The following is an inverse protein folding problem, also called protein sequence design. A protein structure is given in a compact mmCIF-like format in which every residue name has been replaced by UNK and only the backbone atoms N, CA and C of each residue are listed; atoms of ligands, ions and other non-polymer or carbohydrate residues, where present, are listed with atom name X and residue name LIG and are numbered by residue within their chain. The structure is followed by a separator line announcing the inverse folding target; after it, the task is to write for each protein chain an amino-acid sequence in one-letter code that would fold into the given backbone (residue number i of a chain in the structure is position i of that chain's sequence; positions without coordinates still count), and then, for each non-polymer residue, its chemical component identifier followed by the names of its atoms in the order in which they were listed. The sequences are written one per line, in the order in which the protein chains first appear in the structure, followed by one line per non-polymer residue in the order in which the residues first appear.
data_IF_716472718854
#
_entry.id   IF_716472718854
#
_cell.length_a   1.000
_cell.length_b   1.000
_cell.length_c   1.000
_cell.angle_alpha   90.00
_cell.angle_beta   90.00
_cell.angle_gamma   90.00
#
_symmetry.space_group_name_H-M   'P 1'
#
loop_
_entity.id
_entity.type
_entity.pdbx_description
1 polymer ?
#
# COMPACT_ATOMS: atom_id res chain seq x y z
N UNK A 1 2.22 -33.14 15.02
CA UNK A 1 1.80 -33.06 14.11
C UNK A 1 0.57 -32.01 14.18
N UNK A 2 1.37 -30.89 13.61
CA UNK A 2 0.69 -29.16 13.91
C UNK A 2 -0.94 -29.75 13.05
N UNK A 3 -1.96 -29.66 13.96
CA UNK A 3 -3.76 -29.52 12.98
C UNK A 3 -4.21 -27.92 13.15
N UNK A 4 -3.57 -27.65 11.78
CA UNK A 4 -3.85 -25.96 11.70
C UNK A 4 -5.43 -26.25 10.37
N UNK A 5 -5.68 -25.22 10.64
CA UNK A 5 -7.11 -25.10 10.02
C UNK A 5 -7.43 -23.77 9.12
N UNK A 6 -7.94 -23.48 8.14
CA UNK A 6 -8.81 -22.32 7.25
C UNK A 6 -9.80 -22.10 6.91
N UNK A 7 -10.55 -21.49 8.06
CA UNK A 7 -11.80 -21.74 8.20
C UNK A 7 -12.11 -23.84 7.95
N UNK A 8 -12.79 -24.19 7.25
CA UNK A 8 -13.32 -25.44 7.11
C UNK A 8 -12.15 -26.01 6.70
N UNK A 9 -11.19 -25.51 5.43
CA UNK A 9 -10.54 -26.34 4.81
C UNK A 9 -9.30 -26.95 5.93
N UNK A 10 -8.26 -27.74 5.59
CA UNK A 10 -7.66 -29.23 5.93
C UNK A 10 -6.41 -28.67 4.83
N UNK A 11 -5.53 -27.68 5.56
CA UNK A 11 -4.40 -27.75 4.61
C UNK A 11 -3.68 -28.86 4.24
N UNK A 12 -2.77 -29.55 3.62
CA UNK A 12 -2.03 -30.28 3.09
C UNK A 12 -1.04 -31.03 4.05
N UNK A 13 -0.94 -31.97 4.48
CA UNK A 13 0.35 -32.57 5.42
C UNK A 13 1.82 -31.83 5.65
N UNK A 14 2.34 -32.30 6.86
CA UNK A 14 3.54 -31.25 7.02
C UNK A 14 4.83 -31.83 6.13
N UNK A 15 4.77 -33.08 5.85
CA UNK A 15 5.90 -33.25 4.21
C UNK A 15 5.80 -32.75 3.70
N UNK A 16 4.30 -32.62 2.59
CA UNK A 16 4.18 -31.64 1.48
C UNK A 16 4.24 -30.54 1.39
N UNK A 17 4.40 -29.88 2.48
CA UNK A 17 4.61 -28.07 2.26
C UNK A 17 5.80 -27.73 1.94
N UNK A 18 6.95 -28.09 1.84
CA UNK A 18 7.74 -27.85 1.58
C UNK A 18 7.83 -27.91 0.19
N UNK A 19 7.71 -28.94 -0.56
CA UNK A 19 7.47 -28.98 -2.10
C UNK A 19 6.78 -28.03 -2.85
N UNK A 20 5.34 -28.08 -2.31
CA UNK A 20 4.43 -26.88 -2.30
C UNK A 20 5.07 -25.58 -2.51
N UNK A 21 5.72 -25.31 -1.64
CA UNK A 21 6.39 -23.89 -1.47
C UNK A 21 7.23 -23.37 -2.56
N UNK A 22 8.56 -25.03 -2.67
CA UNK A 22 9.07 -24.83 -3.79
C UNK A 22 8.48 -24.94 -5.37
N UNK A 23 7.36 -25.19 -5.70
CA UNK A 23 6.46 -25.09 -6.95
C UNK A 23 5.71 -23.41 -6.60
N UNK A 24 5.40 -23.30 -5.57
CA UNK A 24 4.66 -21.74 -5.59
C UNK A 24 5.90 -20.67 -5.68
N UNK A 25 7.24 -21.09 -5.88
CA UNK A 25 7.72 -20.16 -5.43
C UNK A 25 8.65 -19.97 -7.22
N UNK A 26 8.70 -21.49 -7.46
CA UNK A 26 9.37 -21.19 -8.97
C UNK A 26 8.33 -20.82 -9.88
N UNK A 27 6.93 -20.91 -9.57
CA UNK A 27 5.81 -20.44 -10.65
C UNK A 27 5.59 -18.87 -10.47
N UNK A 28 5.79 -18.38 -9.15
CA UNK A 28 5.77 -17.01 -8.95
C UNK A 28 6.98 -16.06 -9.59
N UNK A 29 8.37 -16.44 -9.63
CA UNK A 29 9.64 -16.26 -10.03
C UNK A 29 9.69 -16.45 -11.66
N UNK A 30 8.91 -17.29 -12.59
CA UNK A 30 8.94 -17.47 -13.02
C UNK A 30 7.23 -17.19 -14.23
N UNK A 31 6.50 -18.28 -14.13
CA UNK A 31 5.07 -18.47 -15.09
C UNK A 31 4.43 -17.05 -14.46
N UNK A 32 4.12 -16.53 -13.24
CA UNK A 32 3.36 -15.84 -12.96
C UNK A 32 3.53 -14.56 -13.54
N UNK A 33 4.90 -14.48 -14.09
CA UNK A 33 5.30 -12.69 -14.77
C UNK A 33 4.55 -12.82 -15.94
N UNK A 34 3.82 -13.92 -16.84
CA UNK A 34 2.85 -13.26 -17.98
C UNK A 34 1.57 -12.95 -17.71
N UNK A 35 1.45 -12.96 -16.04
CA UNK A 35 -0.28 -12.81 -15.83
C UNK A 35 -0.08 -11.10 -15.88
N UNK A 36 -1.14 -11.10 -15.46
CA UNK A 36 -1.43 -9.24 -15.32
C UNK A 36 -1.25 -8.87 -13.68
N UNK A 37 -0.08 -8.27 -12.83
CA UNK A 37 -0.04 -8.47 -11.71
C UNK A 37 -1.37 -8.22 -10.72
N UNK A 38 -2.75 -8.17 -11.08
CA UNK A 38 -3.86 -8.21 -10.03
C UNK A 38 -3.91 -10.31 -10.03
N UNK A 39 -4.18 -10.58 -11.17
CA UNK A 39 -4.42 -11.76 -11.70
C UNK A 39 -2.93 -12.82 -10.52
N UNK A 40 -1.70 -12.49 -11.43
CA UNK A 40 -0.74 -13.27 -10.08
C UNK A 40 -0.73 -13.29 -8.62
N UNK A 41 -0.94 -11.60 -8.38
CA UNK A 41 -1.28 -11.11 -7.03
C UNK A 41 -2.31 -12.32 -6.35
N UNK A 42 -3.90 -12.52 -6.62
CA UNK A 42 -4.53 -13.42 -6.15
C UNK A 42 -4.59 -14.62 -6.10
N UNK A 43 -3.92 -15.49 -7.29
CA UNK A 43 -3.06 -16.67 -7.16
C UNK A 43 -1.99 -16.52 -6.43
N UNK A 44 -1.11 -15.69 -6.34
CA UNK A 44 -0.45 -15.85 -4.86
C UNK A 44 -0.94 -16.20 -3.63
N UNK A 45 -1.69 -15.29 -3.39
CA UNK A 45 -2.48 -15.21 -1.88
C UNK A 45 -3.33 -16.82 -1.81
N UNK A 46 -4.02 -17.17 -2.45
CA UNK A 46 -4.73 -18.14 -2.70
C UNK A 46 -3.90 -19.08 -2.61
N UNK A 47 -3.14 -19.54 -3.33
CA UNK A 47 -1.69 -21.03 -3.49
C UNK A 47 -1.12 -20.61 -2.05
N UNK A 48 -0.81 -19.55 -1.44
CA UNK A 48 -0.04 -19.25 0.05
C UNK A 48 -1.17 -19.85 1.15
N UNK A 49 -2.30 -19.51 0.60
CA UNK A 49 -3.45 -19.60 1.80
C UNK A 49 -3.63 -20.89 1.97
N UNK A 50 -3.81 -21.81 0.81
CA UNK A 50 -4.10 -23.64 0.93
C UNK A 50 -2.74 -24.31 1.39
N UNK A 51 -1.69 -23.66 1.01
CA UNK A 51 -0.43 -24.49 1.54
C UNK A 51 -0.38 -24.28 3.36
N UNK A 52 -0.67 -23.51 3.31
CA UNK A 52 -1.03 -22.61 4.88
C UNK A 52 0.94 -23.35 5.64
N UNK A 53 1.98 -22.75 5.72
CA UNK A 53 3.20 -23.40 5.49
C UNK A 53 3.58 -23.12 7.09
N UNK A 54 2.72 -22.09 8.02
CA UNK A 54 3.39 -21.69 8.96
C UNK A 54 2.15 -22.21 10.19
N UNK A 55 2.56 -22.03 11.56
CA UNK A 55 1.65 -22.85 12.51
C UNK A 55 0.94 -21.34 12.91
N UNK A 56 1.38 -20.28 13.17
CA UNK A 56 0.46 -18.66 12.83
C UNK A 56 1.32 -18.21 12.06
N UNK A 57 -0.21 -16.92 11.68
CA UNK A 57 0.70 -16.05 10.79
C UNK A 57 0.28 -16.15 9.36
N UNK A 58 0.30 -17.15 8.83
CA UNK A 58 -0.50 -17.67 7.46
C UNK A 58 -1.69 -16.28 6.79
N UNK A 59 -2.55 -16.05 7.05
CA UNK A 59 -3.02 -15.00 6.69
C UNK A 59 -2.77 -13.79 6.41
N UNK A 60 -1.24 -13.40 7.52
CA UNK A 60 -0.96 -12.34 7.81
C UNK A 60 0.13 -11.88 6.43
N UNK A 61 0.70 -13.17 6.06
CA UNK A 61 1.87 -13.77 5.09
C UNK A 61 1.24 -13.66 3.81
N UNK A 62 0.24 -13.96 3.34
CA UNK A 62 -0.96 -14.59 2.01
C UNK A 62 -0.95 -12.80 1.78
N UNK A 63 -1.66 -12.14 2.99
CA UNK A 63 -2.03 -10.72 2.42
C UNK A 63 -0.70 -9.86 2.41
N UNK A 64 0.46 -9.95 2.98
CA UNK A 64 1.67 -9.18 2.92
C UNK A 64 2.41 -9.38 1.36
N UNK A 65 2.01 -10.68 0.99
CA UNK A 65 2.63 -11.47 -0.32
C UNK A 65 1.89 -10.97 -1.35
N UNK A 66 0.17 -11.12 -1.24
CA UNK A 66 -0.13 -10.52 -2.24
C UNK A 66 -0.35 -9.21 -2.63
N UNK A 67 -0.03 -8.13 -1.56
CA UNK A 67 0.63 -6.92 -1.75
C UNK A 67 2.07 -6.45 -2.24
N UNK A 68 2.60 -7.13 -2.08
CA UNK A 68 4.30 -7.20 -2.59
C UNK A 68 4.70 -7.82 -3.64
N UNK A 69 3.12 -8.42 -4.65
CA UNK A 69 3.44 -8.96 -5.54
C UNK A 69 2.84 -7.66 -6.60
N UNK A 70 1.61 -6.82 -6.08
CA UNK A 70 1.21 -5.68 -6.64
C UNK A 70 2.82 -4.35 -6.94
N UNK A 71 3.42 -4.34 -5.54
CA UNK A 71 4.48 -3.41 -5.53
C UNK A 71 5.70 -3.73 -6.61
N UNK A 72 5.84 -5.11 -6.36
CA UNK A 72 7.26 -5.43 -7.29
C UNK A 72 6.68 -5.63 -8.62
N UNK A 73 6.12 -5.36 -9.21
CA UNK A 73 5.26 -5.40 -10.24
C UNK A 73 4.96 -3.95 -11.01
N UNK A 74 5.33 -3.39 -10.50
CA UNK A 74 4.72 -1.58 -10.58
C UNK A 74 3.18 -1.01 -10.47
N UNK A 75 2.44 -2.18 -9.86
CA UNK A 75 1.00 -1.44 -10.26
C UNK A 75 0.57 -0.63 -8.85
N UNK A 76 0.90 -0.80 -7.90
CA UNK A 76 0.67 0.41 -6.85
C UNK A 76 2.19 1.42 -6.84
N UNK A 77 2.69 1.79 -7.42
CA UNK A 77 3.91 2.25 -7.44
C UNK A 77 4.25 3.79 -6.53
N UNK A 78 2.70 4.10 -5.49
CA UNK A 78 3.02 5.19 -4.48
C UNK A 78 2.31 4.52 -2.98
N UNK A 79 2.11 3.24 -3.29
CA UNK A 79 1.93 2.39 -1.81
C UNK A 79 0.88 2.83 -1.30
N UNK A 80 -0.10 3.72 -2.09
CA UNK A 80 -1.68 4.37 -1.76
C UNK A 80 -2.69 3.41 -1.37
N UNK A 81 -2.74 2.23 -1.46
CA UNK A 81 -3.71 0.95 -1.30
C UNK A 81 -3.45 0.09 -0.03
N UNK A 82 -4.23 -1.04 -0.10
CA UNK A 82 -4.22 -2.21 0.78
C UNK A 82 -5.47 -2.88 0.12
N UNK A 83 -5.13 -3.78 0.07
CA UNK A 83 -7.00 -4.89 -0.25
C UNK A 83 -7.66 -5.33 1.14
N UNK A 84 -6.17 -5.52 1.94
CA UNK A 84 -6.34 -5.73 3.45
C UNK A 84 -8.14 -5.37 4.33
N UNK A 85 -8.15 -3.96 3.97
CA UNK A 85 -9.34 -3.71 4.40
C UNK A 85 -10.44 -4.11 3.85
N UNK A 86 -11.07 -4.37 2.59
CA UNK A 86 -11.52 -5.04 2.00
C UNK A 86 -12.01 -6.62 2.55
N UNK A 87 -10.99 -7.24 2.69
CA UNK A 87 -11.45 -8.73 3.36
C UNK A 87 -11.58 -8.69 4.60
N UNK A 88 -11.10 -7.65 5.36
CA UNK A 88 -11.46 -7.60 6.87
C UNK A 88 -13.21 -6.90 6.96
N UNK A 89 -13.68 -5.87 6.01
CA UNK A 89 -14.59 -5.74 5.93
C UNK A 89 -16.06 -6.59 6.19
N UNK A 90 -15.86 -7.86 5.33
CA UNK A 90 -16.48 -8.86 4.86
C UNK A 90 -15.47 -10.17 5.11
N UNK A 91 -15.35 -10.30 6.45
CA UNK A 91 -14.20 -11.94 6.92
C UNK A 91 -15.29 -12.95 5.78
N UNK A 92 -16.61 -13.25 6.66
CA UNK A 92 -17.18 -14.40 6.15
C UNK A 92 -17.40 -14.58 4.02
N UNK A 93 -17.35 -13.47 3.91
CA UNK A 93 -17.71 -13.58 2.06
C UNK A 93 -15.80 -13.78 1.67
N UNK A 94 -14.77 -13.60 2.59
CA UNK A 94 -13.87 -13.72 1.86
C UNK A 94 -13.27 -15.06 2.52
N UNK A 95 -13.62 -15.85 3.25
CA UNK A 95 -13.56 -17.26 3.91
C UNK A 95 -14.31 -18.38 2.59
N UNK A 96 -15.55 -17.93 2.52
CA UNK A 96 -16.49 -18.77 1.51
C UNK A 96 -15.59 -18.46 0.42
N UNK A 97 -15.54 -17.35 -0.15
CA UNK A 97 -14.97 -17.22 -1.78
C UNK A 97 -13.64 -18.27 -1.74
N UNK A 98 -12.57 -17.99 -1.10
CA UNK A 98 -11.46 -18.92 -0.64
C UNK A 98 -12.10 -20.41 -0.68
N UNK A 99 -13.05 -20.89 0.02
CA UNK A 99 -13.47 -22.41 0.25
C UNK A 99 -13.89 -22.41 -1.14
N UNK A 100 -14.88 -22.06 -1.72
CA UNK A 100 -15.73 -22.10 -2.89
C UNK A 100 -14.49 -22.94 -3.95
N UNK A 101 -12.99 -22.39 -4.26
CA UNK A 101 -12.61 -22.58 -5.22
C UNK A 101 -11.95 -24.44 -4.93
N UNK A 102 -11.51 -25.19 -3.68
CA UNK A 102 -11.94 -26.24 -3.90
C UNK A 102 -12.93 -26.97 -4.00
N UNK A 103 -14.31 -26.48 -3.79
CA UNK A 103 -15.59 -26.80 -4.13
C UNK A 103 -16.05 -26.77 -5.62
N UNK A 104 -15.26 -26.19 -6.23
CA UNK A 104 -15.29 -25.67 -7.71
C UNK A 104 -14.13 -26.57 -8.54
N UNK A 105 -13.78 -27.50 -7.86
CA UNK A 105 -12.65 -28.58 -8.42
C UNK A 105 -11.41 -27.68 -8.80
N UNK A 106 -11.11 -26.50 -7.98
CA UNK A 106 -10.00 -25.76 -7.80
C UNK A 106 -9.88 -24.86 -9.42
N UNK A 107 -11.09 -24.28 -9.69
CA UNK A 107 -11.43 -23.59 -10.27
C UNK A 107 -11.30 -21.88 -10.00
N UNK A 108 -10.32 -21.60 -10.13
CA UNK A 108 -9.54 -19.97 -9.90
C UNK A 108 -10.90 -18.95 -9.86
N UNK A 109 -12.13 -19.04 -10.99
CA UNK A 109 -12.59 -18.19 -11.60
C UNK A 109 -13.22 -17.11 -10.36
N UNK A 110 -13.95 -17.51 -9.46
CA UNK A 110 -15.01 -16.69 -8.51
C UNK A 110 -13.85 -15.94 -7.44
N UNK A 111 -12.79 -16.71 -7.10
CA UNK A 111 -12.12 -15.97 -6.66
C UNK A 111 -11.26 -14.93 -6.97
N UNK A 112 -10.59 -15.19 -8.37
CA UNK A 112 -10.02 -14.16 -9.06
C UNK A 112 -11.27 -12.68 -9.39
N UNK A 113 -12.07 -13.15 -9.75
CA UNK A 113 -13.43 -12.00 -9.47
C UNK A 113 -13.55 -11.31 -8.50
N UNK A 114 -13.79 -11.97 -7.23
CA UNK A 114 -13.58 -11.26 -5.84
C UNK A 114 -12.39 -10.98 -5.26
N UNK A 115 -11.09 -10.89 -5.60
CA UNK A 115 -10.13 -10.19 -5.65
C UNK A 115 -10.13 -9.27 -6.46
N UNK A 116 -10.36 -9.29 -7.71
CA UNK A 116 -10.54 -8.23 -9.00
C UNK A 116 -11.80 -6.99 -8.01
N UNK A 117 -12.49 -7.46 -7.43
CA UNK A 117 -13.44 -6.19 -7.27
C UNK A 117 -13.59 -5.55 -5.69
N UNK A 118 -13.04 -6.31 -4.90
CA UNK A 118 -12.35 -5.63 -3.85
C UNK A 118 -11.27 -4.88 -3.64
N UNK A 119 -10.41 -4.98 -4.86
CA UNK A 119 -9.25 -4.02 -5.72
C UNK A 119 -9.57 -2.75 -5.99
N UNK A 120 -10.90 -3.55 -6.88
CA UNK A 120 -11.55 -2.01 -7.71
C UNK A 120 -11.97 -1.07 -6.39
N UNK A 121 -13.24 -1.46 -5.40
CA UNK A 121 -13.64 -0.70 -4.37
C UNK A 121 -12.49 -0.16 -3.75
N UNK A 122 -11.29 -0.85 -3.41
CA UNK A 122 -10.01 -0.18 -2.81
C UNK A 122 -9.64 1.17 -3.27
N UNK A 123 -9.83 0.88 -4.77
CA UNK A 123 -9.01 2.28 -5.40
C UNK A 123 -9.84 3.05 -5.76
N UNK A 124 -11.29 3.08 -5.56
CA UNK A 124 -12.36 3.78 -5.55
C UNK A 124 -12.44 4.58 -4.57
N UNK A 125 -12.46 3.98 -3.63
CA UNK A 125 -12.18 5.01 -1.87
C UNK A 125 -11.18 5.54 -1.76
N UNK A 126 -9.91 4.91 -2.57
CA UNK A 126 -8.52 5.77 -2.21
C UNK A 126 -8.66 7.31 -3.28
N UNK A 127 -9.41 7.03 -4.69
CA UNK A 127 -9.85 8.10 -5.60
C UNK A 127 -10.59 9.29 -4.94
N UNK A 128 -11.52 8.84 -3.92
CA UNK A 128 -12.83 9.73 -3.48
C UNK A 128 -11.33 10.47 -2.61
N UNK A 129 -11.21 9.71 -1.92
CA UNK A 129 -10.19 9.94 -0.83
C UNK A 129 -9.07 11.56 -1.35
N UNK A 130 -8.51 10.78 -1.97
CA UNK A 130 -7.78 11.61 -3.19
C UNK A 130 -8.27 13.02 -3.21
N UNK A 131 -9.59 12.72 -3.74
CA UNK A 131 -10.38 14.48 -4.34
C UNK A 131 -10.79 14.83 -3.26
N UNK A 132 -11.13 14.82 -2.04
CA UNK A 132 -11.66 15.17 -0.74
C UNK A 132 -10.75 15.90 -0.53
N UNK A 133 -8.95 15.37 -0.67
CA UNK A 133 -8.24 16.41 -0.06
C UNK A 133 -7.80 17.42 -1.30
N UNK A 134 -8.01 17.44 -2.18
CA UNK A 134 -7.99 18.00 -3.15
C UNK A 134 -9.07 19.54 -3.34
N UNK A 135 -10.03 19.30 -3.08
CA UNK A 135 -11.23 20.04 -2.59
C UNK A 135 -10.41 21.57 -1.57
N UNK A 136 -9.52 21.49 -1.04
CA UNK A 136 -9.26 22.57 0.00
C UNK A 136 -7.41 23.79 -0.70
N UNK A 137 -7.26 23.56 -1.67
CA UNK A 137 -6.16 24.67 -2.65
C UNK A 137 -6.71 25.18 -3.75
N UNK A 138 -6.93 26.31 -3.33
CA UNK A 138 -6.60 27.59 -4.68
C UNK A 138 -5.10 27.14 -5.24
N UNK A 139 -5.55 26.66 -7.27
CA UNK A 139 -5.16 26.59 -7.68
C UNK A 139 -4.06 25.29 -7.52
N UNK A 140 -3.87 24.81 -8.53
CA UNK A 140 -2.95 23.77 -9.14
C UNK A 140 -1.43 23.55 -8.62
N UNK A 141 -0.88 24.18 -7.95
CA UNK A 141 0.53 24.65 -7.56
C UNK A 141 0.95 23.76 -8.14
N UNK A 142 1.76 23.87 -9.36
CA UNK A 142 2.82 22.65 -9.95
C UNK A 142 4.14 22.94 -8.91
N UNK A 143 4.58 21.37 -7.97
CA UNK A 143 5.63 22.12 -6.91
C UNK A 143 6.70 21.42 -7.71
N UNK A 144 8.13 22.07 -8.15
CA UNK A 144 9.45 21.50 -8.01
C UNK A 144 9.34 20.29 -7.34
N UNK A 145 10.64 19.51 -7.87
CA UNK A 145 11.38 18.41 -7.34
C UNK A 145 11.71 18.97 -5.71
N UNK A 146 12.51 19.98 -5.62
CA UNK A 146 12.97 20.83 -4.58
C UNK A 146 12.04 21.31 -3.50
N UNK A 147 10.77 21.66 -3.96
CA UNK A 147 9.73 22.46 -3.28
C UNK A 147 8.80 20.85 -2.54
N UNK A 148 8.74 19.80 -3.52
CA UNK A 148 8.72 18.31 -2.87
C UNK A 148 9.07 17.67 -1.74
N UNK A 149 10.60 18.16 -1.90
CA UNK A 149 11.59 17.58 -0.77
C UNK A 149 11.65 18.96 0.70
N UNK A 150 11.15 19.91 0.26
CA UNK A 150 10.79 20.73 1.25
C UNK A 150 9.55 20.20 2.19
N UNK A 151 8.64 19.71 1.53
CA UNK A 151 7.71 19.41 2.13
C UNK A 151 7.11 17.76 2.88
N UNK A 152 7.88 17.09 2.21
CA UNK A 152 8.53 15.87 2.66
C UNK A 152 9.26 16.34 4.47
N UNK A 153 10.51 17.03 4.00
CA UNK A 153 11.13 17.05 6.25
C UNK A 153 10.07 18.10 6.44
N UNK A 154 9.15 19.35 6.33
CA UNK A 154 8.24 19.48 7.10
C UNK A 154 7.08 18.82 7.46
N UNK A 155 6.95 17.75 6.91
CA UNK A 155 5.97 16.78 7.37
C UNK A 155 6.63 15.31 8.58
N UNK A 156 7.68 15.23 8.09
CA UNK A 156 8.32 14.75 8.97
C UNK A 156 9.07 15.06 10.06
N UNK A 157 9.24 16.14 10.23
CA UNK A 157 9.85 16.98 11.53
C UNK A 157 8.57 18.00 12.17
N UNK A 158 7.26 18.11 12.05
CA UNK A 158 6.42 18.70 12.45
C UNK A 158 6.44 20.16 12.15
N UNK A 159 7.29 20.71 11.38
CA UNK A 159 7.91 22.12 10.63
C UNK A 159 9.45 22.04 11.43
N UNK A 160 9.58 23.18 11.21
CA UNK A 160 11.37 23.87 10.88
C UNK A 160 11.46 25.06 10.98
N UNK A 161 12.74 25.28 11.93
CA UNK A 161 13.01 26.75 11.79
C UNK A 161 13.62 26.99 10.58
N UNK A 162 13.95 28.53 10.05
CA UNK A 162 14.69 29.01 8.63
C UNK A 162 15.71 28.32 8.67
N UNK A 163 16.36 27.87 9.48
CA UNK A 163 17.92 27.91 9.51
C UNK A 163 17.91 26.39 9.25
N UNK A 164 16.99 25.66 10.08
CA UNK A 164 16.94 24.31 9.91
C UNK A 164 16.88 23.89 8.26
N UNK A 165 15.70 24.14 7.64
CA UNK A 165 15.38 24.28 6.12
C UNK A 165 16.30 24.84 5.42
N UNK A 166 17.51 25.27 5.32
CA UNK A 166 18.41 25.42 4.29
C UNK A 166 19.31 24.54 4.60
N UNK A 167 19.96 24.36 5.90
CA UNK A 167 21.05 23.35 5.90
C UNK A 167 20.21 22.21 5.33
N UNK A 168 19.17 21.41 5.55
CA UNK A 168 18.93 20.10 5.46
C UNK A 168 18.57 19.84 4.05
N UNK A 169 18.16 21.03 3.12
CA UNK A 169 17.99 21.40 1.95
C UNK A 169 19.35 21.93 0.96
N UNK A 170 20.97 21.98 1.83
CA UNK A 170 21.79 22.20 1.48
C UNK A 170 21.56 23.20 0.08
N UNK A 171 20.76 24.44 0.84
CA UNK A 171 20.70 25.92 0.09
C UNK A 171 21.31 26.88 0.92
N UNK A 172 21.01 27.79 -0.10
CA UNK A 172 21.23 29.55 0.71
C UNK A 172 19.93 29.70 0.88
N UNK A 173 20.59 31.10 2.33
CA UNK A 173 19.55 31.67 2.97
C UNK A 173 18.16 31.86 1.91
N UNK A 174 18.84 32.58 0.73
CA UNK A 174 17.38 33.14 -0.21
C UNK A 174 17.40 31.78 -1.33
N UNK A 175 18.19 30.76 -1.34
CA UNK A 175 17.05 29.56 -2.22
C UNK A 175 16.01 29.05 -1.27
N UNK A 176 16.29 28.81 0.24
CA UNK A 176 15.25 28.36 0.95
C UNK A 176 14.15 29.73 0.90
N UNK A 177 14.04 30.27 1.02
CA UNK A 177 13.18 31.60 0.59
C UNK A 177 12.32 31.46 -0.20
N UNK A 178 13.08 31.08 -1.74
CA UNK A 178 12.17 30.98 -2.94
C UNK A 178 11.85 29.94 -2.84
N UNK A 179 12.52 29.01 -2.28
CA UNK A 179 11.22 27.50 -2.21
C UNK A 179 10.02 27.65 -1.67
N UNK A 180 10.38 28.34 -0.89
CA UNK A 180 8.65 28.22 0.79
C UNK A 180 7.92 29.27 0.03
N UNK A 181 8.15 30.76 -0.69
CA UNK A 181 7.15 31.82 -0.88
C UNK A 181 6.16 31.17 -1.63
N UNK A 182 6.11 30.71 -2.52
CA UNK A 182 5.63 30.13 -3.49
C UNK A 182 4.13 28.91 -2.59
N UNK A 183 4.84 28.89 -1.46
CA UNK A 183 4.38 27.07 -0.76
C UNK A 183 3.54 28.45 0.55
N UNK A 184 4.25 29.03 0.85
CA UNK A 184 3.44 30.38 1.55
C UNK A 184 1.81 31.16 0.86
N UNK A 185 2.36 31.64 -0.16
CA UNK A 185 1.13 32.31 -0.88
C UNK A 185 0.15 31.28 -1.35
N UNK A 186 0.18 29.98 -1.78
CA UNK A 186 -0.57 28.91 -2.19
C UNK A 186 -1.18 28.31 -0.49
N UNK A 187 -0.59 28.81 0.33
CA UNK A 187 -1.15 28.19 1.66
C UNK A 187 -1.32 26.97 2.29
N UNK A 188 -0.09 26.37 1.75
CA UNK A 188 0.20 24.84 1.85
C UNK A 188 1.16 24.47 3.04
N UNK A 189 1.99 26.22 3.27
CA UNK A 189 3.22 26.07 4.56
C UNK A 189 2.33 27.00 5.06
N UNK A 190 2.63 27.20 6.23
CA UNK A 190 2.06 28.60 7.45
C UNK A 190 3.55 28.60 7.94
N UNK A 191 3.45 30.17 8.73
CA UNK A 191 4.61 30.27 10.03
C UNK A 191 4.08 30.55 10.98
N UNK A 192 4.17 29.64 11.72
CA UNK A 192 3.61 29.98 13.13
C UNK A 192 5.15 30.21 14.10
N UNK A 193 4.63 30.91 15.37
CA UNK A 193 5.47 31.56 16.21
C UNK A 193 6.13 32.59 15.95
N UNK A 194 6.62 33.56 16.98
CA UNK A 194 7.44 35.50 16.80
C UNK A 194 8.41 35.48 15.82
N UNK A 195 8.77 36.65 15.57
CA UNK A 195 9.87 37.13 14.60
C UNK A 195 11.41 36.16 15.59
N UNK A 196 11.68 35.88 16.36
CA UNK A 196 12.89 35.01 16.63
C UNK A 196 12.78 33.29 16.92
N UNK A 197 11.39 32.78 17.13
CA UNK A 197 10.79 31.35 17.06
C UNK A 197 9.85 31.12 16.09
N UNK A 198 10.02 31.77 14.53
CA UNK A 198 8.89 31.61 13.66
C UNK A 198 9.67 29.96 13.30
N UNK A 199 8.51 28.79 13.34
CA UNK A 199 8.72 27.87 12.54
C UNK A 199 7.78 27.96 11.50
N UNK A 200 8.29 26.97 10.06
CA UNK A 200 7.62 26.60 8.80
C UNK A 200 6.34 25.39 9.21
N UNK A 201 5.18 25.06 8.80
CA UNK A 201 4.87 24.15 9.13
C UNK A 201 3.67 24.00 8.02
N UNK A 202 3.21 22.50 7.82
CA UNK A 202 2.35 22.31 6.67
C UNK A 202 1.12 23.04 7.45
N UNK A 203 -0.07 24.07 6.46
CA UNK A 203 -1.26 24.25 6.91
C UNK A 203 -2.39 22.90 6.79
N UNK A 204 -2.82 22.46 7.69
CA UNK A 204 -4.04 20.90 7.29
C UNK A 204 -2.91 19.62 7.52
N UNK A 205 -2.00 19.57 8.78
CA UNK A 205 -1.95 18.70 8.93
C UNK A 205 -2.53 17.82 10.15
#
# INVERSE_FOLDING_TARGET
MINVRVGQYRPPPSDAVSGLMFELLEWWNGAAAKLSPVLSSAILHYRFEAIHPFADGNGRTGRALALWELYRRGFDTHHIFAVDEYYWEDRPAYYAALQGVPEAGDDLSAWLEYCAAGLRQTLERVWLRIQTVQVGSAEKLILRPRQEQLLHLLRDHGGMAPSEIWAALDVSRQGAMDLLRPLLDAGVVEKVGGNKTGRYVLKNA
#
